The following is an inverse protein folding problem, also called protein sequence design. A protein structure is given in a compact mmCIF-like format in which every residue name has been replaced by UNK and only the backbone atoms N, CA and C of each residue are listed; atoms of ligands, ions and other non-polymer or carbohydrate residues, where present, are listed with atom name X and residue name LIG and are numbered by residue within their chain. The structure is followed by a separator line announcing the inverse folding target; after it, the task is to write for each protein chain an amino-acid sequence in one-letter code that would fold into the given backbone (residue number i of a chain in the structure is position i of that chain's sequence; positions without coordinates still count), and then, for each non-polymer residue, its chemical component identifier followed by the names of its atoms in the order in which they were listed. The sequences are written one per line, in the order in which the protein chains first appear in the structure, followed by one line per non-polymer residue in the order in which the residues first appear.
data_IF_718005576842
#
_entry.id   IF_718005576842
#
_cell.length_a   1.000
_cell.length_b   1.000
_cell.length_c   1.000
_cell.angle_alpha   90.00
_cell.angle_beta   90.00
_cell.angle_gamma   90.00
#
_symmetry.space_group_name_H-M   'P 1'
#
loop_
_entity.id
_entity.type
_entity.pdbx_description
1 polymer ?
#
# COMPACT_ATOMS: atom_id res chain seq x y z
N UNK A 1 11.95 6.13 -12.69
CA UNK A 1 11.35 6.34 -11.41
C UNK A 1 12.17 4.99 -10.33
N UNK A 2 11.87 4.91 -8.98
CA UNK A 2 11.92 4.12 -8.19
C UNK A 2 10.46 3.52 -7.91
N UNK A 3 10.74 1.71 -7.81
CA UNK A 3 9.35 1.15 -7.74
C UNK A 3 9.64 0.50 -6.20
N UNK A 4 8.88 0.76 -5.13
CA UNK A 4 9.09 0.65 -3.78
C UNK A 4 8.24 -0.54 -3.60
N UNK A 5 8.32 -1.99 -3.42
CA UNK A 5 7.53 -3.03 -2.58
C UNK A 5 7.08 -2.90 -1.35
N UNK A 6 5.79 -2.92 -1.00
CA UNK A 6 5.06 -2.72 0.87
C UNK A 6 4.51 -4.32 0.83
N UNK A 7 4.66 -4.50 1.90
CA UNK A 7 3.68 -5.38 2.81
C UNK A 7 2.68 -4.83 4.15
N UNK A 8 1.74 -5.28 3.99
CA UNK A 8 0.64 -3.99 4.67
C UNK A 8 -0.03 -5.60 5.41
N UNK A 9 -0.70 -5.03 6.64
CA UNK A 9 -1.80 -5.65 7.33
C UNK A 9 -2.73 -4.75 7.30
N UNK A 10 -3.93 -4.94 7.26
CA UNK A 10 -5.16 -4.62 7.51
C UNK A 10 -7.08 -5.36 8.37
N UNK A 11 -7.17 -4.34 8.90
CA UNK A 11 -8.35 -4.64 9.06
C UNK A 11 -9.39 -4.27 7.99
N UNK A 12 -10.61 -4.88 7.35
CA UNK A 12 -11.10 -4.38 6.05
C UNK A 12 -12.28 -4.01 6.74
N UNK A 13 -13.12 -4.55 7.87
CA UNK A 13 -14.22 -4.02 8.74
C UNK A 13 -14.96 -2.41 8.29
N UNK A 14 -13.41 -1.91 8.67
CA UNK A 14 -14.22 0.35 8.41
C UNK A 14 -13.99 0.23 6.64
N UNK A 15 -13.53 -0.76 6.15
CA UNK A 15 -12.92 -0.17 4.37
C UNK A 15 -14.07 -1.11 3.55
N UNK A 16 -14.63 0.20 2.48
CA UNK A 16 -15.24 -0.82 1.08
C UNK A 16 -14.26 -1.37 0.33
N UNK A 17 -13.35 -2.02 1.06
CA UNK A 17 -12.20 -2.60 0.39
C UNK A 17 -11.13 -2.50 -0.37
N UNK A 18 -10.04 -3.12 -0.34
CA UNK A 18 -8.97 -2.54 -1.25
C UNK A 18 -8.70 -1.18 -2.20
N UNK A 19 -9.31 -1.03 -3.48
CA UNK A 19 -9.76 -0.46 -4.58
C UNK A 19 -10.61 1.33 -4.06
N UNK A 20 -9.82 2.03 -4.25
CA UNK A 20 -10.96 3.22 -4.08
C UNK A 20 -12.25 3.45 -5.21
N UNK A 21 -12.99 3.24 -4.12
CA UNK A 21 -14.69 3.96 -4.52
C UNK A 21 -15.59 5.09 -3.98
N UNK A 22 -16.37 5.74 -4.87
CA UNK A 22 -16.90 6.80 -4.45
C UNK A 22 -17.69 6.84 -3.04
N UNK A 23 -18.06 5.52 -2.40
CA UNK A 23 -19.12 5.23 -1.37
C UNK A 23 -18.41 4.94 0.23
N UNK A 24 -16.96 5.43 0.43
CA UNK A 24 -16.68 5.48 1.03
C UNK A 24 -14.80 4.97 1.06
N UNK A 25 -14.35 4.92 2.33
CA UNK A 25 -12.64 4.64 2.64
C UNK A 25 -12.21 3.40 1.93
N UNK A 26 -11.31 3.53 1.16
CA UNK A 26 -10.34 2.07 0.66
C UNK A 26 -9.00 2.14 1.34
N UNK A 27 -8.71 0.83 1.12
CA UNK A 27 -6.92 0.77 1.62
C UNK A 27 -6.29 1.64 0.88
N UNK A 28 -6.47 1.25 -0.19
CA UNK A 28 -5.63 1.91 -1.57
C UNK A 28 -5.67 3.79 -1.27
N UNK A 29 -6.68 4.04 -0.79
CA UNK A 29 -6.89 5.37 -0.58
C UNK A 29 -6.10 5.46 0.60
N UNK A 30 -6.29 5.29 1.60
CA UNK A 30 -5.58 5.84 2.70
C UNK A 30 -3.88 5.18 2.90
N UNK A 31 -3.52 4.66 2.05
CA UNK A 31 -1.95 4.49 1.67
C UNK A 31 -1.76 5.31 0.48
N UNK A 32 -2.41 5.67 -0.43
CA UNK A 32 -1.74 7.02 -0.84
C UNK A 32 -2.12 8.05 -0.59
N UNK A 33 -3.29 8.78 -0.08
CA UNK A 33 -2.95 9.74 0.59
C UNK A 33 -1.99 9.80 1.86
N UNK A 34 -1.35 8.83 2.88
CA UNK A 34 -0.33 8.65 3.32
C UNK A 34 1.13 9.33 2.86
N UNK A 35 1.52 8.16 1.52
CA UNK A 35 2.24 8.47 0.53
C UNK A 35 2.65 9.65 0.23
N UNK A 36 1.11 10.45 -0.16
CA UNK A 36 1.60 11.73 -0.77
C UNK A 36 1.65 12.74 -0.23
N UNK A 37 1.42 12.74 1.52
CA UNK A 37 1.98 13.28 2.40
C UNK A 37 2.83 13.70 2.63
N UNK A 38 3.80 12.54 2.80
CA UNK A 38 5.17 12.14 3.21
C UNK A 38 6.40 12.58 2.01
N UNK A 39 5.96 11.94 0.95
CA UNK A 39 6.32 12.25 -0.61
C UNK A 39 6.34 13.72 -1.33
N UNK A 40 4.76 14.03 -1.33
CA UNK A 40 4.15 15.04 -2.19
C UNK A 40 4.15 15.06 -3.45
N UNK A 41 4.12 13.14 -3.62
CA UNK A 41 3.90 12.80 -5.10
C UNK A 41 2.27 11.48 -4.58
N UNK A 42 1.77 12.35 -6.15
CA UNK A 42 0.34 11.50 -5.85
C UNK A 42 1.32 9.69 -6.84
N UNK A 43 0.94 8.99 -6.24
CA UNK A 43 1.17 7.74 -6.73
C UNK A 43 0.16 6.34 -6.57
N UNK A 44 -0.24 5.66 -7.60
CA UNK A 44 -1.07 4.38 -7.73
C UNK A 44 -0.81 3.55 -7.01
N UNK A 45 -1.11 3.06 -6.07
CA UNK A 45 -1.09 1.46 -5.17
C UNK A 45 -1.39 0.30 -6.09
N UNK A 46 -0.42 -0.77 -6.36
CA UNK A 46 -0.70 -1.74 -7.31
C UNK A 46 -0.99 -3.02 -5.98
N UNK A 47 -1.90 -3.55 -6.03
CA UNK A 47 -2.00 -4.78 -4.92
C UNK A 47 -2.02 -5.93 -5.16
N UNK A 48 -1.55 -6.93 -4.51
CA UNK A 48 -1.49 -8.28 -5.25
C UNK A 48 -2.81 -9.24 -5.43
N UNK A 49 -3.97 -8.36 -4.65
CA UNK A 49 -5.31 -8.92 -5.05
C UNK A 49 -5.72 -8.10 -4.40
N UNK A 50 -7.62 -8.09 -4.85
CA UNK A 50 -8.43 -7.28 -4.63
C UNK A 50 -9.21 -8.14 -3.29
N UNK A 51 -9.85 -6.97 -2.13
CA UNK A 51 -10.46 -7.79 -1.15
C UNK A 51 -12.10 -6.91 -1.29
N UNK A 52 -13.20 -7.73 -1.02
CA UNK A 52 -14.20 -7.32 -0.85
C UNK A 52 -14.36 -6.58 0.40
N UNK A 53 -15.46 -5.38 0.46
CA UNK A 53 -15.46 -4.99 1.90
C UNK A 53 -15.46 -5.65 3.05
N UNK A 54 -14.73 -5.45 4.10
CA UNK A 54 -15.28 -5.93 5.18
C UNK A 54 -14.32 -7.02 5.16
N UNK A 55 -13.32 -8.01 4.37
CA UNK A 55 -12.45 -8.78 4.46
C UNK A 55 -10.79 -8.17 4.79
N UNK A 56 -10.38 -8.95 5.32
CA UNK A 56 -9.07 -9.06 6.48
C UNK A 56 -7.94 -9.24 5.38
N UNK A 57 -6.70 -8.81 5.78
CA UNK A 57 -5.35 -9.17 5.24
C UNK A 57 -4.47 -8.81 6.13
N UNK A 58 -4.34 -10.77 6.90
CA UNK A 58 -2.97 -10.79 7.55
C UNK A 58 -1.22 -9.49 6.72
N UNK A 59 -1.67 -9.93 5.73
CA UNK A 59 -0.50 -9.32 5.02
C UNK A 59 -0.52 -9.32 3.58
N UNK A 60 -0.88 -8.71 2.71
CA UNK A 60 -0.83 -8.10 1.30
C UNK A 60 0.62 -7.60 1.35
N UNK A 61 0.82 -7.63 -0.48
CA UNK A 61 1.91 -6.98 -1.08
C UNK A 61 1.13 -6.30 -1.64
N UNK A 62 2.13 -5.17 -2.36
CA UNK A 62 1.83 -4.20 -3.32
C UNK A 62 2.48 -3.49 -3.51
N UNK A 63 2.64 -2.20 -4.46
CA UNK A 63 3.97 -2.01 -5.45
C UNK A 63 3.35 -0.21 -5.56
N UNK A 64 4.55 0.44 -5.74
CA UNK A 64 4.36 2.06 -6.31
C UNK A 64 5.58 2.40 -6.45
N UNK A 65 5.33 3.67 -7.72
CA UNK A 65 6.92 3.94 -8.18
C UNK A 65 6.60 5.26 -7.82
N UNK A 66 8.17 5.92 -7.39
CA UNK A 66 8.04 7.20 -6.85
C UNK A 66 9.14 8.04 -8.09
N UNK A 67 9.15 9.19 -8.04
CA UNK A 67 10.46 9.71 -8.67
C UNK A 67 11.54 10.27 -7.45
N UNK A 68 11.25 10.35 -6.29
CA UNK A 68 12.16 10.71 -5.39
C UNK A 68 12.62 9.07 -4.87
N UNK A 69 13.95 9.00 -4.37
CA UNK A 69 14.70 7.67 -3.67
C UNK A 69 14.39 7.92 -2.04
N UNK A 70 13.76 7.32 -1.22
CA UNK A 70 13.30 7.74 -0.08
C UNK A 70 14.68 6.43 0.60
N UNK A 71 14.58 7.25 1.93
CA UNK A 71 15.24 6.23 3.07
C UNK A 71 13.54 5.02 3.07
N UNK A 72 14.04 3.95 3.38
CA UNK A 72 12.63 3.13 3.61
C UNK A 72 12.16 2.61 5.44
N UNK A 73 13.35 2.87 6.27
CA UNK A 73 12.76 2.70 7.42
C UNK A 73 12.56 4.34 7.80
N UNK A 74 12.58 5.22 7.51
CA UNK A 74 11.93 6.59 7.88
C UNK A 74 10.92 6.54 7.32
N UNK A 75 10.58 6.00 6.21
CA UNK A 75 9.24 6.59 5.48
C UNK A 75 8.38 5.35 5.59
N UNK A 76 8.94 4.33 6.37
CA UNK A 76 7.78 3.36 7.08
C UNK A 76 7.51 3.91 8.02
N UNK A 77 8.35 4.47 8.98
CA UNK A 77 7.40 5.11 10.27
C UNK A 77 6.89 5.88 10.13
N UNK A 78 7.29 7.12 9.25
CA UNK A 78 6.20 7.77 8.23
C UNK A 78 4.81 7.84 8.08
N UNK A 79 4.65 6.89 7.21
CA UNK A 79 3.34 6.75 6.64
C UNK A 79 2.84 5.50 7.86
N UNK A 80 2.87 4.81 8.89
CA UNK A 80 2.37 4.47 9.99
C UNK A 80 2.01 5.60 10.76
N UNK A 81 2.57 7.04 11.07
CA UNK A 81 1.99 8.12 11.51
C UNK A 81 1.38 8.74 11.14
N UNK A 82 1.57 8.83 9.93
CA UNK A 82 0.50 9.55 9.23
C UNK A 82 -1.09 8.99 8.96
N UNK A 83 -0.41 7.50 8.83
CA UNK A 83 -2.26 6.34 9.01
C UNK A 83 -2.67 6.49 10.21
N UNK A 84 -2.01 6.38 11.45
CA UNK A 84 -2.88 6.95 12.74
C UNK A 84 -3.58 5.74 13.35
N UNK A 85 -5.06 6.06 13.55
CA UNK A 85 -5.65 4.76 14.52
C UNK A 85 -6.64 4.11 13.39
N UNK A 86 -6.23 4.15 12.10
CA UNK A 86 -6.85 3.44 11.13
C UNK A 86 -6.31 2.00 11.12
N UNK A 87 -7.11 1.35 11.05
CA UNK A 87 -6.81 -0.02 11.19
C UNK A 87 -5.68 -0.57 9.97
N UNK A 88 -4.56 -0.05 9.75
CA UNK A 88 -3.62 -0.38 8.47
C UNK A 88 -2.59 -0.31 9.03
N UNK A 89 -1.81 -0.96 8.74
CA UNK A 89 -0.35 -1.26 9.10
C UNK A 89 0.47 -1.60 7.75
N UNK A 90 1.47 -0.47 7.48
CA UNK A 90 2.56 -0.78 6.95
C UNK A 90 3.73 -1.78 7.30
N UNK A 91 3.76 -2.91 7.06
CA UNK A 91 5.12 -3.99 8.28
C UNK A 91 6.32 -3.62 7.28
N UNK A 92 6.68 -3.59 6.29
CA UNK A 92 7.63 -3.92 5.37
C UNK A 92 7.54 -2.92 4.31
N UNK A 93 9.07 -1.94 3.80
CA UNK A 93 8.53 -1.35 2.24
C UNK A 93 10.74 -1.84 2.13
N UNK A 94 10.41 -2.10 0.90
CA UNK A 94 11.68 -2.39 0.31
C UNK A 94 11.75 -1.92 -0.99
N UNK A 95 12.48 -1.36 -1.57
CA UNK A 95 13.08 -0.91 -3.14
C UNK A 95 13.29 -2.29 -3.88
N UNK A 96 12.79 -2.11 -5.05
CA UNK A 96 12.57 -3.29 -5.68
C UNK A 96 12.61 -2.56 -7.30
N UNK A 97 12.62 -4.03 -8.08
CA UNK A 97 13.37 -3.79 -9.47
C UNK A 97 11.52 -3.20 -10.40
N UNK A 98 12.26 -2.49 -11.29
CA UNK A 98 10.84 -1.92 -11.71
C UNK A 98 10.00 -3.00 -12.58
N UNK A 99 10.62 -4.64 -12.69
CA UNK A 99 9.66 -5.68 -13.42
C UNK A 99 9.31 -6.52 -12.57
N UNK A 100 9.35 -5.84 -10.71
CA UNK A 100 8.60 -6.74 -9.63
C UNK A 100 7.09 -6.01 -10.24
N UNK A 101 6.04 -6.69 -10.01
CA UNK A 101 4.65 -6.45 -9.63
C UNK A 101 3.66 -6.69 -9.06
N UNK A 102 3.22 -6.40 -8.04
CA UNK A 102 2.92 -7.37 -7.24
C UNK A 102 1.61 -7.93 -7.75
N UNK A 103 0.90 -7.98 -8.66
CA UNK A 103 -0.32 -8.65 -9.05
C UNK A 103 0.56 -9.73 -9.78
N UNK A 104 1.38 -9.39 -10.75
CA UNK A 104 1.17 -10.56 -11.72
C UNK A 104 2.03 -11.54 -10.91
N UNK A 105 3.12 -11.37 -9.90
CA UNK A 105 4.11 -11.96 -9.23
C UNK A 105 3.66 -12.93 -8.19
N UNK A 106 2.79 -12.37 -7.70
CA UNK A 106 1.92 -13.38 -6.72
C UNK A 106 1.04 -14.42 -7.48
N UNK A 107 0.77 -13.75 -8.88
CA UNK A 107 0.01 -15.11 -10.07
C UNK A 107 0.97 -16.36 -10.04
N UNK A 108 2.29 -16.38 -10.25
CA UNK A 108 3.42 -17.39 -10.17
C UNK A 108 3.83 -18.02 -9.08
N UNK A 109 2.93 -17.79 -7.93
CA UNK A 109 3.59 -18.52 -6.92
C UNK A 109 2.80 -19.55 -6.69
N UNK A 110 3.30 -20.98 -7.06
CA UNK A 110 2.45 -21.99 -6.88
C UNK A 110 1.77 -22.70 -5.35
#
# INVERSE_FOLDING_TARGET
MNRYKIRIEYDGTPFVGWQFQKNGLSIQQVLQDAIFNLSQERVNITGAGRTDSGVHALAQVAHFDLKKKIETTKFLRGINQVIGNKPVTVLKINKTSKKFHARFDAKKRT
#
